data_IF_899176884511
#
_entry.id   IF_899176884511
#
_cell.length_a   1.000
_cell.length_b   1.000
_cell.length_c   1.000
_cell.angle_alpha   90.00
_cell.angle_beta   90.00
_cell.angle_gamma   90.00
#
_symmetry.space_group_name_H-M   'P 1'
#
loop_
_entity.id
_entity.type
_entity.pdbx_description
1 polymer ?
#
# COMPACT_ATOMS: atom_id res chain seq x y z
N UNK A 1 36.72 -28.74 -1.29
CA UNK A 1 36.94 -28.50 -2.69
C UNK A 1 36.35 -27.49 -2.87
N UNK A 2 37.32 -25.69 -2.63
CA UNK A 2 36.63 -24.83 -2.82
C UNK A 2 36.42 -24.09 -4.18
N UNK A 3 35.29 -23.67 -4.44
CA UNK A 3 35.28 -23.16 -5.86
C UNK A 3 34.41 -21.79 -5.68
N UNK A 4 35.22 -20.58 -6.90
CA UNK A 4 35.06 -19.54 -6.28
C UNK A 4 34.06 -18.32 -6.88
N UNK A 5 33.50 -17.81 -6.58
CA UNK A 5 32.67 -16.60 -6.81
C UNK A 5 33.23 -15.51 -7.83
N UNK A 6 32.47 -14.96 -9.29
CA UNK A 6 33.22 -14.03 -9.98
C UNK A 6 32.20 -12.86 -9.36
N UNK A 7 33.14 -11.95 -8.93
CA UNK A 7 32.72 -10.52 -8.77
C UNK A 7 33.09 -9.78 -9.79
N UNK A 8 31.71 -8.61 -10.72
CA UNK A 8 32.43 -8.16 -11.72
C UNK A 8 31.35 -6.90 -11.30
N UNK A 9 31.65 -5.29 -10.91
CA UNK A 9 31.92 -4.43 -10.79
C UNK A 9 30.93 -3.46 -11.36
N UNK A 10 30.80 -2.45 -10.76
CA UNK A 10 30.12 -1.08 -10.72
C UNK A 10 30.35 -0.27 -12.34
N UNK A 11 29.68 -0.16 -13.00
CA UNK A 11 29.36 1.62 -13.56
C UNK A 11 28.43 2.58 -12.95
N UNK A 12 28.50 4.09 -12.39
CA UNK A 12 27.85 4.45 -11.99
C UNK A 12 27.64 5.54 -13.61
N UNK A 13 26.65 6.07 -14.38
CA UNK A 13 26.80 6.95 -15.24
C UNK A 13 25.72 8.28 -14.54
N UNK A 14 26.69 9.60 -13.65
CA UNK A 14 26.04 10.59 -13.22
C UNK A 14 25.42 11.30 -14.97
N UNK A 15 24.48 11.85 -15.14
CA UNK A 15 24.32 13.19 -15.55
C UNK A 15 23.26 13.72 -15.54
N UNK A 16 23.71 15.08 -15.15
CA UNK A 16 22.74 15.93 -14.47
C UNK A 16 21.85 16.90 -15.22
N UNK A 17 20.77 17.89 -15.15
CA UNK A 17 20.35 18.63 -15.21
C UNK A 17 19.04 19.12 -15.91
N UNK A 18 18.19 19.43 -15.64
CA UNK A 18 17.46 21.02 -16.25
C UNK A 18 16.70 21.52 -14.81
N UNK A 19 17.08 22.68 -15.20
CA UNK A 19 16.47 23.51 -13.74
C UNK A 19 15.17 24.41 -14.54
N UNK A 20 14.71 25.42 -13.17
CA UNK A 20 13.70 26.56 -13.92
C UNK A 20 12.23 26.39 -14.12
N UNK A 21 11.73 27.15 -13.01
CA UNK A 21 10.34 28.11 -13.63
C UNK A 21 9.47 27.42 -13.18
N UNK A 22 8.60 27.72 -12.41
CA UNK A 22 6.93 27.31 -12.11
C UNK A 22 6.57 28.53 -10.66
N UNK A 23 6.92 29.38 -10.83
CA UNK A 23 6.24 31.03 -10.07
C UNK A 23 5.03 31.32 -10.89
N UNK A 24 4.00 31.35 -10.04
CA UNK A 24 2.96 32.21 -10.06
C UNK A 24 1.40 31.73 -9.84
N UNK A 25 1.11 32.41 -8.71
CA UNK A 25 -0.49 32.15 -8.20
C UNK A 25 -1.22 32.98 -6.56
N UNK A 26 -0.15 33.83 -6.64
CA UNK A 26 -0.99 34.52 -5.72
C UNK A 26 -2.44 35.65 -5.97
N UNK A 27 -3.51 35.57 -6.12
CA UNK A 27 -4.79 36.09 -5.95
C UNK A 27 -5.21 36.73 -4.99
N UNK A 28 -4.97 38.06 -4.48
CA UNK A 28 -5.66 38.65 -4.04
C UNK A 28 -7.40 38.23 -3.24
N UNK A 29 -7.05 38.94 -1.79
CA UNK A 29 -8.04 38.89 -0.91
C UNK A 29 -9.35 39.63 -1.46
N UNK A 30 -10.73 39.45 -1.05
CA UNK A 30 -11.74 39.55 -1.35
C UNK A 30 -12.31 39.79 0.37
N UNK A 31 -12.32 41.12 0.69
CA UNK A 31 -13.12 41.77 1.89
C UNK A 31 -14.49 41.84 2.14
N UNK A 32 -15.34 40.89 2.65
CA UNK A 32 -16.92 40.90 2.73
C UNK A 32 -17.28 41.21 4.28
N UNK A 33 -16.79 42.63 4.17
CA UNK A 33 -17.87 43.39 5.60
C UNK A 33 -19.34 43.29 6.03
N UNK A 34 -19.58 42.80 6.52
CA UNK A 34 -20.74 42.47 6.79
C UNK A 34 -21.11 42.49 8.25
N UNK A 35 -21.06 43.45 8.78
CA UNK A 35 -21.72 43.72 10.62
C UNK A 35 -23.20 43.34 10.53
N UNK A 36 -23.66 42.31 11.01
CA UNK A 36 -24.80 42.32 11.84
C UNK A 36 -24.86 41.35 12.91
N UNK A 37 -24.87 42.08 14.02
CA UNK A 37 -25.91 41.98 15.31
C UNK A 37 -26.18 40.71 16.14
N UNK A 38 -25.91 40.95 17.41
CA UNK A 38 -26.40 40.16 18.75
C UNK A 38 -26.29 38.71 19.22
N UNK A 39 -25.58 38.29 20.46
CA UNK A 39 -25.42 37.89 21.12
C UNK A 39 -26.65 37.00 21.62
N UNK A 40 -26.42 35.27 22.13
CA UNK A 40 -26.03 35.29 23.31
C UNK A 40 -25.40 34.19 24.07
N UNK A 41 -24.46 33.81 24.99
CA UNK A 41 -23.78 33.09 25.62
C UNK A 41 -24.98 31.47 25.64
N UNK A 42 -24.03 30.54 25.58
CA UNK A 42 -23.72 29.34 26.62
C UNK A 42 -22.72 28.72 26.70
N UNK A 43 -22.09 28.75 27.73
CA UNK A 43 -20.95 27.83 28.47
C UNK A 43 -20.93 26.52 28.45
N UNK A 44 -20.77 25.94 27.61
CA UNK A 44 -20.60 24.29 27.71
C UNK A 44 -19.43 23.79 26.99
N UNK A 45 -18.31 24.30 26.79
CA UNK A 45 -17.39 23.67 26.59
C UNK A 45 -17.08 22.40 27.12
N UNK A 46 -18.33 22.00 26.53
CA UNK A 46 -17.94 19.63 26.13
C UNK A 46 -16.69 19.48 25.62
N UNK A 47 -15.33 19.36 26.39
CA UNK A 47 -13.90 18.95 26.12
C UNK A 47 -14.78 17.83 24.80
N UNK A 48 -15.04 18.12 23.70
CA UNK A 48 -15.25 16.87 22.34
C UNK A 48 -13.39 16.08 23.01
N UNK A 49 -13.70 15.43 23.68
CA UNK A 49 -12.27 14.09 23.31
C UNK A 49 -12.65 13.91 22.09
N UNK A 50 -11.36 14.21 21.53
CA UNK A 50 -11.50 13.86 20.49
C UNK A 50 -10.69 12.30 20.08
N UNK A 51 -12.02 11.60 19.98
CA UNK A 51 -11.93 10.15 19.41
C UNK A 51 -11.01 9.75 18.27
N UNK A 52 -9.52 9.50 18.35
CA UNK A 52 -8.50 9.40 17.17
C UNK A 52 -9.52 8.63 16.15
N UNK A 53 -9.34 9.20 15.22
CA UNK A 53 -9.90 8.98 14.06
C UNK A 53 -10.26 7.80 13.47
N UNK A 54 -11.02 7.52 12.87
CA UNK A 54 -10.74 5.99 12.61
C UNK A 54 -10.57 5.69 11.44
N UNK A 55 -9.05 4.58 11.51
CA UNK A 55 -8.34 4.39 10.32
C UNK A 55 -9.64 3.48 9.50
N UNK A 56 -8.90 3.92 7.78
CA UNK A 56 -9.96 3.63 6.65
C UNK A 56 -9.81 2.19 6.72
N UNK A 57 -10.34 0.89 6.27
CA UNK A 57 -10.73 -0.63 6.36
C UNK A 57 -11.12 -0.64 4.94
N UNK A 58 -10.79 -2.13 4.89
CA UNK A 58 -9.53 -3.24 5.60
C UNK A 58 -8.60 -2.74 5.66
N UNK A 59 -8.13 -3.28 7.24
CA UNK A 59 -6.49 -3.23 6.83
C UNK A 59 -5.45 -4.05 6.96
N UNK A 60 -4.63 -3.55 6.40
CA UNK A 60 -3.87 -5.28 5.03
C UNK A 60 -2.94 -6.06 6.48
N UNK A 61 -3.13 -5.65 7.47
CA UNK A 61 -2.97 -6.60 8.62
C UNK A 61 -3.71 -7.68 9.04
N UNK A 62 -5.11 -7.15 9.04
CA UNK A 62 -5.90 -8.10 8.48
C UNK A 62 -6.80 -9.25 7.45
N UNK A 63 -6.32 -8.51 6.52
CA UNK A 63 -6.41 -9.19 5.48
C UNK A 63 -5.50 -10.52 5.22
N UNK A 64 -4.25 -9.67 5.62
CA UNK A 64 -2.86 -10.25 4.50
C UNK A 64 -2.42 -11.49 5.82
N UNK A 65 -3.30 -12.65 6.34
CA UNK A 65 -3.35 -13.61 7.65
C UNK A 65 -2.90 -14.73 7.05
N UNK A 66 -2.00 -15.42 7.16
CA UNK A 66 -1.51 -16.88 6.64
C UNK A 66 -2.68 -18.09 7.12
N UNK A 67 -3.46 -18.71 6.03
CA UNK A 67 -4.35 -19.55 6.64
C UNK A 67 -5.75 -18.93 6.28
N UNK A 68 -5.82 -17.68 6.54
CA UNK A 68 -7.45 -16.94 6.26
C UNK A 68 -7.69 -16.77 4.80
N UNK A 69 -9.03 -16.87 4.35
CA UNK A 69 -9.00 -16.76 2.86
C UNK A 69 -9.24 -15.59 2.40
N UNK A 70 -8.63 -14.88 1.25
CA UNK A 70 -8.66 -13.56 0.47
C UNK A 70 -9.80 -13.38 0.34
N UNK A 71 -10.82 -11.98 0.75
CA UNK A 71 -12.03 -11.80 -0.26
C UNK A 71 -11.74 -12.14 -1.47
N UNK A 72 -13.19 -12.82 -1.79
CA UNK A 72 -12.83 -12.90 -4.10
C UNK A 72 -13.00 -11.77 -4.53
N UNK A 73 -13.72 -10.51 -3.72
CA UNK A 73 -13.56 -8.71 -4.47
C UNK A 73 -12.57 -8.04 -3.76
N UNK A 74 -11.48 -8.74 -3.61
CA UNK A 74 -10.52 -7.70 -2.55
C UNK A 74 -9.55 -7.46 -3.47
N UNK A 75 -9.97 -5.74 -3.76
CA UNK A 75 -9.07 -4.92 -4.70
C UNK A 75 -7.88 -3.93 -3.89
N UNK A 76 -7.82 -3.99 -2.89
CA UNK A 76 -6.97 -3.29 -1.97
C UNK A 76 -7.21 -2.98 -0.45
N UNK A 77 -6.45 -2.91 0.66
CA UNK A 77 -6.46 -2.73 1.99
C UNK A 77 -5.43 -1.37 2.08
N UNK A 78 -5.42 -0.54 3.50
CA UNK A 78 -4.88 -0.15 3.91
C UNK A 78 -3.60 -0.02 4.86
N UNK A 79 -2.85 0.58 4.90
CA UNK A 79 -1.53 0.65 6.01
C UNK A 79 -1.65 1.69 6.65
N UNK A 80 -2.40 1.77 7.97
CA UNK A 80 -2.80 3.19 8.33
C UNK A 80 -3.88 3.76 7.54
N UNK A 81 -3.83 4.76 6.93
CA UNK A 81 -4.19 5.76 5.88
C UNK A 81 -3.78 6.00 4.44
N UNK A 82 -2.61 4.96 4.59
CA UNK A 82 -1.93 4.82 3.04
C UNK A 82 -2.81 3.75 2.05
N UNK A 83 -3.52 3.57 0.79
CA UNK A 83 -3.80 2.59 0.10
C UNK A 83 -2.87 2.12 -0.21
N UNK A 84 -3.21 0.72 -0.35
CA UNK A 84 -2.38 -0.30 -0.60
C UNK A 84 -2.98 -1.55 -1.40
N UNK A 85 -2.56 -1.14 -2.87
CA UNK A 85 -3.13 -2.01 -4.03
C UNK A 85 -2.37 -3.27 -3.58
N UNK A 86 -2.65 -4.54 -4.10
CA UNK A 86 -2.15 -5.94 -4.68
C UNK A 86 -1.54 -5.57 -5.74
N UNK A 87 0.14 -6.32 -5.70
CA UNK A 87 0.74 -6.46 -7.10
C UNK A 87 -0.24 -7.74 -7.87
N UNK A 88 -0.34 -7.80 -8.85
CA UNK A 88 -0.90 -9.38 -9.39
C UNK A 88 0.40 -9.84 -10.60
N UNK A 89 0.36 -10.96 -10.44
CA UNK A 89 1.06 -11.94 -10.91
C UNK A 89 0.30 -12.79 -11.85
N UNK A 90 0.52 -12.37 -13.31
CA UNK A 90 -0.80 -13.52 -14.35
C UNK A 90 -0.11 -14.68 -14.41
N UNK A 91 -0.85 -15.86 -14.19
CA UNK A 91 -1.04 -17.03 -14.15
C UNK A 91 -0.99 -17.95 -15.97
N UNK A 92 -0.41 -18.47 -16.30
CA UNK A 92 0.02 -18.95 -17.69
C UNK A 92 -1.80 -18.77 -18.30
N UNK A 93 -2.88 -19.82 -17.29
CA UNK A 93 -4.22 -19.79 -17.52
C UNK A 93 -4.85 -19.77 -16.16
N UNK A 94 -5.24 -18.41 -16.54
CA UNK A 94 -6.67 -18.67 -14.95
C UNK A 94 -6.91 -17.15 -14.54
N UNK A 95 -7.02 -17.17 -13.20
CA UNK A 95 -7.22 -16.11 -12.06
C UNK A 95 -6.10 -15.15 -11.69
N UNK A 96 -5.81 -13.69 -11.39
CA UNK A 96 -4.20 -13.54 -11.36
C UNK A 96 -3.88 -13.97 -9.75
N UNK A 97 -2.94 -14.27 -9.60
CA UNK A 97 -2.41 -14.72 -8.38
C UNK A 97 -1.93 -12.99 -7.72
N UNK A 98 -2.56 -12.93 -6.98
CA UNK A 98 -1.94 -11.60 -6.24
C UNK A 98 -1.37 -11.34 -5.21
N UNK A 99 0.16 -10.49 -4.87
CA UNK A 99 1.06 -10.49 -3.65
C UNK A 99 0.95 -9.05 -2.74
N UNK A 100 1.13 -9.51 -1.78
CA UNK A 100 1.69 -8.16 -0.90
C UNK A 100 3.06 -8.08 -0.10
N UNK A 101 3.62 -7.06 0.11
CA UNK A 101 4.85 -6.71 0.84
C UNK A 101 5.82 -8.08 0.64
N UNK A 102 5.89 -8.28 -0.49
CA UNK A 102 7.14 -8.97 -0.85
C UNK A 102 6.94 -10.60 -0.42
N UNK A 103 6.16 -10.99 0.15
CA UNK A 103 6.33 -12.27 0.96
C UNK A 103 4.59 -12.88 1.46
N UNK A 104 3.31 -12.37 1.07
CA UNK A 104 2.22 -13.21 0.74
C UNK A 104 2.17 -13.61 -0.42
N UNK A 105 0.93 -14.11 -0.75
CA UNK A 105 0.27 -14.51 -1.90
C UNK A 105 -1.00 -15.01 -1.81
N UNK A 106 -1.79 -15.07 -2.48
CA UNK A 106 -3.23 -15.49 -2.84
C UNK A 106 -3.75 -15.25 -3.96
N UNK A 107 -5.14 -16.17 -4.41
CA UNK A 107 -5.70 -16.19 -5.34
C UNK A 107 -7.18 -15.35 -4.73
N UNK A 108 -7.66 -14.99 -5.73
CA UNK A 108 -8.60 -13.88 -4.54
C UNK A 108 -9.92 -14.94 -4.42
N UNK A 109 -10.34 -14.90 -3.45
CA UNK A 109 -11.41 -16.34 -2.83
C UNK A 109 -10.51 -17.21 -2.46
N UNK A 110 -9.23 -17.59 -2.26
CA UNK A 110 -8.50 -18.41 -2.16
C UNK A 110 -7.71 -18.12 -0.72
N UNK A 111 -6.86 -19.08 -0.07
CA UNK A 111 -6.07 -19.17 0.94
C UNK A 111 -4.91 -18.14 0.85
N UNK A 112 -4.88 -17.14 2.09
CA UNK A 112 -3.28 -16.48 2.15
C UNK A 112 -2.14 -17.11 2.41
N UNK A 113 -1.08 -17.25 1.71
CA UNK A 113 0.27 -18.10 1.74
C UNK A 113 0.96 -17.12 2.47
N UNK A 114 2.27 -17.89 2.46
CA UNK A 114 3.57 -16.34 3.31
C UNK A 114 4.48 -17.38 3.14
N UNK A 115 5.91 -16.39 2.50
CA UNK A 115 6.92 -16.75 2.00
C UNK A 115 7.77 -17.81 3.31
N UNK A 116 8.24 -18.87 3.06
CA UNK A 116 8.84 -19.85 4.24
C UNK A 116 10.14 -19.29 4.08
N UNK A 117 10.75 -18.71 2.85
CA UNK A 117 12.05 -18.61 2.29
C UNK A 117 12.55 -16.99 2.67
N UNK A 118 12.77 -16.94 4.26
CA UNK A 118 12.80 -15.87 5.00
C UNK A 118 12.40 -14.61 4.97
N UNK A 119 11.00 -14.67 4.12
CA UNK A 119 9.99 -13.49 4.05
C UNK A 119 10.08 -13.22 2.27
N UNK A 120 11.03 -13.80 1.47
CA UNK A 120 11.24 -13.64 0.46
C UNK A 120 10.82 -14.54 -0.80
N UNK A 121 9.29 -13.31 -1.09
CA UNK A 121 8.41 -14.41 -1.63
C UNK A 121 8.61 -14.99 -3.44
N UNK A 122 9.76 -14.38 -4.25
CA UNK A 122 10.01 -14.45 -5.59
C UNK A 122 10.90 -16.24 -5.54
N UNK A 123 11.34 -15.99 -4.30
CA UNK A 123 12.47 -17.63 -3.74
C UNK A 123 11.86 -18.65 -3.36
N UNK A 124 10.07 -18.49 -3.02
CA UNK A 124 9.55 -19.40 -2.57
C UNK A 124 8.82 -20.53 -3.42
N UNK A 125 9.38 -21.91 -2.94
CA UNK A 125 9.08 -22.59 -3.97
C UNK A 125 7.60 -23.41 -3.99
N UNK A 126 6.62 -22.41 -2.90
CA UNK A 126 5.58 -22.70 -2.95
C UNK A 126 5.06 -21.48 -3.94
N UNK A 127 5.05 -20.41 -3.75
CA UNK A 127 4.74 -19.36 -4.77
C UNK A 127 5.00 -19.95 -6.26
N UNK A 128 6.26 -20.15 -6.45
CA UNK A 128 6.65 -20.92 -7.76
C UNK A 128 5.62 -22.32 -8.52
N UNK A 129 5.50 -23.07 -7.38
CA UNK A 129 4.30 -23.47 -7.61
C UNK A 129 3.05 -23.32 -7.99
N UNK A 130 2.31 -22.45 -7.15
CA UNK A 130 1.07 -21.72 -7.14
C UNK A 130 1.27 -21.06 -8.76
N UNK A 131 2.05 -20.20 -9.10
CA UNK A 131 2.44 -19.55 -10.09
C UNK A 131 1.95 -20.34 -11.59
N UNK A 132 2.77 -21.36 -11.39
CA UNK A 132 2.54 -22.33 -12.94
C UNK A 132 0.99 -23.44 -12.76
N UNK A 133 0.27 -23.60 -11.43
CA UNK A 133 -0.38 -24.39 -11.55
C UNK A 133 -1.96 -23.25 -11.24
N UNK A 134 -1.79 -21.91 -11.00
CA UNK A 134 -2.70 -21.17 -10.44
C UNK A 134 -3.71 -21.58 -9.51
N UNK A 135 -3.08 -22.18 -7.96
CA UNK A 135 -3.61 -22.33 -7.25
C UNK A 135 -3.00 -21.37 -6.18
N UNK A 136 -3.83 -21.47 -4.72
CA UNK A 136 -3.46 -20.43 -4.05
C UNK A 136 -4.17 -19.91 -2.80
#
# INVERSE_FOLDING_TARGET
MRTRVPTTSLLPAVLAGLLLAGCGGDGASQAGDGADDAVPSDGSSVGQSASPAALPQPQCSEVWVTGATLPAGYELCYDGEARVAPDGAYCEVGKPLVTHAGRWWAVRGGEVQEATTDGRLVEDPGYAADLRTCRG
#
